data_IF_987053207504
#
_entry.id   IF_987053207504
#
_cell.length_a   1.000
_cell.length_b   1.000
_cell.length_c   1.000
_cell.angle_alpha   90.00
_cell.angle_beta   90.00
_cell.angle_gamma   90.00
#
_symmetry.space_group_name_H-M   'P 1'
#
loop_
_entity.id
_entity.type
_entity.pdbx_description
1 polymer ?
#
# COMPACT_ATOMS: atom_id res chain seq x y z
N UNK A 1 13.62 -17.27 -14.46
CA UNK A 1 12.69 -17.46 -15.39
C UNK A 1 11.73 -15.84 -15.15
N UNK A 2 11.22 -16.06 -16.72
CA UNK A 2 10.36 -14.39 -17.05
C UNK A 2 9.08 -14.78 -16.31
N UNK A 3 8.35 -14.47 -15.42
CA UNK A 3 7.12 -14.84 -15.51
C UNK A 3 6.02 -14.10 -16.46
N UNK A 4 4.80 -15.10 -16.92
CA UNK A 4 4.59 -14.30 -17.69
C UNK A 4 2.97 -13.33 -17.64
N UNK A 5 3.22 -13.23 -16.28
CA UNK A 5 1.96 -12.58 -15.70
C UNK A 5 3.12 -10.96 -15.81
N UNK A 6 2.45 -10.08 -16.51
CA UNK A 6 2.37 -8.48 -16.97
C UNK A 6 1.97 -7.72 -15.16
N UNK A 7 1.18 -8.35 -14.79
CA UNK A 7 0.86 -6.94 -13.74
C UNK A 7 1.75 -7.32 -12.45
N UNK A 8 2.40 -6.54 -11.92
CA UNK A 8 2.92 -6.61 -10.58
C UNK A 8 2.48 -5.73 -9.44
N UNK A 9 1.95 -6.61 -8.46
CA UNK A 9 1.08 -5.96 -7.27
C UNK A 9 2.59 -6.06 -6.15
N UNK A 10 2.40 -4.89 -4.85
CA UNK A 10 2.71 -5.44 -3.70
C UNK A 10 1.95 -4.67 -3.00
N UNK A 11 1.44 -5.41 -2.25
CA UNK A 11 0.59 -5.38 -0.93
C UNK A 11 1.35 -5.06 0.01
N UNK A 12 1.31 -4.33 1.10
CA UNK A 12 2.52 -3.32 2.52
C UNK A 12 1.09 -3.98 3.32
N UNK A 13 1.37 -4.48 4.47
CA UNK A 13 0.31 -5.05 5.29
C UNK A 13 1.40 -4.34 6.73
N UNK A 14 0.54 -3.39 7.61
CA UNK A 14 1.51 -2.43 8.36
C UNK A 14 0.46 -1.88 9.54
N UNK A 15 0.83 -2.01 10.65
CA UNK A 15 0.36 -1.46 11.99
C UNK A 15 0.45 0.54 12.68
N UNK A 16 1.97 0.65 11.58
CA UNK A 16 2.88 1.42 11.97
C UNK A 16 2.74 2.19 10.88
N UNK A 17 2.92 3.89 11.06
CA UNK A 17 3.84 4.66 9.94
C UNK A 17 4.68 4.83 9.79
N UNK A 18 5.63 4.95 9.05
CA UNK A 18 7.16 5.09 8.58
C UNK A 18 7.95 5.89 10.11
N UNK A 19 8.75 5.15 10.33
CA UNK A 19 9.83 5.99 11.61
C UNK A 19 11.18 4.63 11.27
N UNK A 20 12.24 5.29 10.70
CA UNK A 20 13.33 4.48 10.57
C UNK A 20 14.89 5.31 11.46
N UNK A 21 14.52 6.45 11.58
CA UNK A 21 15.46 6.92 12.34
C UNK A 21 15.14 7.82 13.35
N UNK A 22 15.99 9.10 14.17
CA UNK A 22 15.72 9.94 15.29
C UNK A 22 14.98 11.04 14.74
N UNK A 23 15.51 11.38 13.15
CA UNK A 23 14.67 12.58 12.58
C UNK A 23 14.12 12.04 10.86
N UNK A 24 13.57 10.62 11.07
CA UNK A 24 12.99 10.23 9.49
C UNK A 24 11.86 9.86 10.28
N UNK A 25 10.58 10.78 10.21
CA UNK A 25 9.25 11.20 10.53
C UNK A 25 8.35 11.89 10.10
N UNK A 26 7.50 11.85 9.99
CA UNK A 26 6.51 13.04 9.96
C UNK A 26 6.44 13.18 8.32
N UNK A 27 6.37 14.03 7.90
CA UNK A 27 6.30 14.62 6.46
C UNK A 27 7.04 14.79 6.09
N UNK A 28 8.62 14.68 6.26
CA UNK A 28 9.89 13.67 5.14
C UNK A 28 9.50 12.12 5.45
N UNK A 29 9.06 11.60 5.72
CA UNK A 29 9.13 10.41 5.80
C UNK A 29 7.81 9.65 4.75
N UNK A 30 6.85 10.66 4.68
CA UNK A 30 5.80 10.56 3.83
C UNK A 30 5.78 11.08 2.68
N UNK A 31 6.71 12.13 2.26
CA UNK A 31 6.81 12.15 1.30
C UNK A 31 8.10 11.93 0.25
N UNK A 32 8.71 11.33 0.85
CA UNK A 32 9.87 9.99 0.43
C UNK A 32 9.15 8.81 0.34
N UNK A 33 8.10 8.64 1.10
CA UNK A 33 6.99 7.15 0.85
C UNK A 33 6.50 7.33 -0.68
N UNK A 34 6.10 8.42 -1.06
CA UNK A 34 5.19 9.15 -1.88
C UNK A 34 5.57 9.05 -3.19
N UNK A 35 6.54 9.39 -3.16
CA UNK A 35 7.67 9.14 -4.36
C UNK A 35 8.55 7.88 -4.58
N UNK A 36 8.44 7.09 -3.78
CA UNK A 36 9.17 5.74 -4.00
C UNK A 36 8.13 5.11 -4.83
N UNK A 37 6.70 5.00 -4.04
CA UNK A 37 5.56 4.63 -5.17
C UNK A 37 4.99 5.35 -6.35
N UNK A 38 5.26 6.47 -6.50
CA UNK A 38 5.54 6.81 -7.65
C UNK A 38 6.49 6.69 -8.84
N UNK A 39 7.82 6.60 -8.29
CA UNK A 39 8.87 5.79 -9.08
C UNK A 39 8.36 4.42 -9.41
N UNK A 40 8.03 3.76 -8.75
CA UNK A 40 7.95 2.44 -9.24
C UNK A 40 6.33 2.05 -9.80
N UNK A 41 5.84 2.75 -9.69
CA UNK A 41 4.18 2.65 -10.09
C UNK A 41 4.31 3.00 -11.74
N UNK A 42 5.69 3.91 -12.23
CA UNK A 42 6.21 3.82 -13.28
C UNK A 42 6.53 3.30 -13.76
N UNK A 43 7.19 2.07 -13.31
CA UNK A 43 7.95 0.76 -13.30
C UNK A 43 6.70 -0.14 -13.78
N UNK A 44 5.57 0.22 -13.52
CA UNK A 44 4.29 -1.15 -13.85
C UNK A 44 4.26 -1.99 -12.28
N UNK A 45 4.93 -1.36 -11.11
CA UNK A 45 4.41 -1.91 -9.82
C UNK A 45 3.41 -0.96 -9.37
N UNK A 46 2.29 -2.20 -8.81
CA UNK A 46 0.48 -1.60 -8.31
C UNK A 46 0.95 -1.81 -6.94
N UNK A 47 1.04 -0.52 -5.91
CA UNK A 47 0.91 -0.60 -4.36
C UNK A 47 -0.58 -0.43 -4.34
N UNK A 48 -0.64 -1.43 -2.92
CA UNK A 48 -1.68 -1.79 -1.88
C UNK A 48 -0.95 -1.55 -0.62
N UNK A 49 -2.00 -0.77 -0.03
CA UNK A 49 -1.58 -0.79 1.56
C UNK A 49 -3.36 -1.60 2.71
N UNK A 50 -2.45 -2.22 3.10
CA UNK A 50 -3.78 -2.84 4.12
C UNK A 50 -3.22 -2.36 5.51
N UNK A 51 -4.15 -1.44 6.27
CA UNK A 51 -3.80 -1.03 7.88
C UNK A 51 -4.76 -1.22 8.94
N UNK A 52 -3.72 -1.37 9.77
CA UNK A 52 -4.48 -2.21 11.06
C UNK A 52 -3.92 -0.58 12.24
N UNK A 53 -4.65 -0.38 13.01
CA UNK A 53 -4.20 0.63 14.25
C UNK A 53 -4.59 1.86 14.04
N UNK A 54 -3.89 2.71 15.13
CA UNK A 54 -4.22 4.50 14.72
C UNK A 54 -3.64 5.31 13.48
N UNK A 55 -2.50 4.27 12.70
CA UNK A 55 -1.27 4.96 12.08
C UNK A 55 -2.40 4.88 10.52
N UNK A 56 -3.79 4.26 10.51
CA UNK A 56 -4.66 4.28 9.33
C UNK A 56 -4.37 5.83 8.23
N UNK A 57 -4.98 6.82 9.10
CA UNK A 57 -4.61 7.36 8.58
C UNK A 57 -3.65 7.77 7.36
N UNK A 58 -2.37 8.04 8.08
CA UNK A 58 -1.31 8.61 7.42
C UNK A 58 -0.78 7.27 6.33
N UNK A 59 -1.25 6.08 6.68
CA UNK A 59 -0.97 5.29 5.65
C UNK A 59 -1.64 5.50 4.55
N UNK A 60 -3.05 5.31 4.46
CA UNK A 60 -3.94 6.07 3.50
C UNK A 60 -3.28 7.50 2.35
N UNK A 61 -2.77 8.41 3.53
CA UNK A 61 -2.08 9.81 3.22
C UNK A 61 -1.22 9.16 1.93
N UNK A 62 -0.26 8.59 2.58
CA UNK A 62 1.18 7.84 1.52
C UNK A 62 0.31 6.97 0.25
N UNK A 63 -0.27 5.97 0.59
CA UNK A 63 -0.63 5.47 -0.39
C UNK A 63 -1.88 5.75 -1.70
N UNK A 64 -2.76 6.55 -0.69
CA UNK A 64 -4.02 7.11 -1.83
C UNK A 64 -5.31 5.97 -1.33
N UNK A 65 -6.54 6.74 -1.24
CA UNK A 65 -7.49 5.84 -0.85
C UNK A 65 -8.01 5.02 -1.45
N UNK A 66 -8.19 5.10 -2.71
CA UNK A 66 -8.11 3.80 -3.81
C UNK A 66 -7.17 2.87 -3.87
N UNK A 67 -6.07 2.92 -2.90
CA UNK A 67 -4.91 1.92 -3.08
C UNK A 67 -4.91 1.38 -1.47
N UNK A 68 -6.09 1.57 -0.63
CA UNK A 68 -5.61 1.88 0.69
C UNK A 68 -7.46 0.94 1.91
N UNK A 69 -6.73 -0.36 2.54
CA UNK A 69 -7.48 -1.28 3.01
C UNK A 69 -7.42 -1.29 4.46
N UNK A 70 -9.04 -0.75 5.08
CA UNK A 70 -8.64 -1.10 6.28
C UNK A 70 -9.10 -2.38 7.10
N UNK A 71 -8.04 -2.85 7.45
CA UNK A 71 -7.82 -4.13 7.95
C UNK A 71 -8.30 -4.51 9.52
N UNK A 72 -8.85 -3.82 10.09
CA UNK A 72 -9.10 -3.16 11.67
C UNK A 72 -9.70 -4.66 12.04
N UNK A 73 -10.78 -4.82 11.06
CA UNK A 73 -11.56 -6.60 11.10
C UNK A 73 -10.79 -7.34 10.13
N UNK A 74 -10.23 -8.23 11.05
CA UNK A 74 -9.40 -9.17 10.11
C UNK A 74 -10.50 -10.25 9.33
N UNK A 75 -11.65 -10.39 10.07
CA UNK A 75 -12.55 -11.37 9.32
C UNK A 75 -12.91 -11.16 8.25
N UNK A 76 -12.66 -9.79 7.62
CA UNK A 76 -13.63 -9.33 6.42
C UNK A 76 -12.20 -9.16 5.21
N UNK A 77 -10.64 -9.68 5.52
CA UNK A 77 -9.55 -9.59 5.40
C UNK A 77 -9.35 -10.38 3.84
N UNK A 78 -9.49 -11.45 4.15
CA UNK A 78 -9.76 -12.32 2.60
C UNK A 78 -10.91 -11.86 1.68
N UNK A 79 -11.69 -11.67 2.01
CA UNK A 79 -12.81 -10.86 0.70
C UNK A 79 -12.76 -9.78 0.31
N UNK A 80 -12.39 -9.12 1.01
CA UNK A 80 -11.53 -7.28 0.61
C UNK A 80 -10.37 -7.44 -0.04
N UNK A 81 -9.36 -8.37 0.11
CA UNK A 81 -8.27 -8.63 -0.44
C UNK A 81 -8.51 -9.55 -1.99
N UNK A 82 -9.31 -10.18 -2.36
CA UNK A 82 -9.74 -10.82 -3.65
C UNK A 82 -10.55 -9.57 -4.10
N UNK A 83 -11.30 -8.54 -3.72
CA UNK A 83 -12.05 -7.57 -4.62
C UNK A 83 -11.20 -6.47 -5.00
N UNK A 84 -10.11 -6.43 -3.97
CA UNK A 84 -8.97 -5.01 -4.49
C UNK A 84 -8.19 -6.21 -5.65
N UNK A 85 -7.70 -7.11 -5.64
CA UNK A 85 -7.06 -8.03 -6.32
C UNK A 85 -7.87 -7.96 -8.22
N UNK A 86 -9.35 -8.32 -7.65
CA UNK A 86 -9.95 -8.78 -8.86
C UNK A 86 -9.73 -7.22 -9.94
N UNK A 87 -10.37 -5.98 -9.12
CA UNK A 87 -10.04 -4.34 -10.04
C UNK A 87 -8.84 -4.67 -10.86
N UNK A 88 -7.48 -5.54 -10.38
CA UNK A 88 -6.67 -4.99 -11.18
C UNK A 88 -6.73 -6.22 -12.28
N UNK A 89 -7.22 -7.36 -11.93
CA UNK A 89 -7.02 -8.58 -13.14
C UNK A 89 -7.79 -7.69 -14.05
N UNK A 90 -9.00 -7.02 -14.36
CA UNK A 90 -9.98 -7.44 -15.33
C UNK A 90 -9.96 -5.65 -15.83
N UNK A 91 -8.90 -5.08 -15.99
CA UNK A 91 -7.93 -3.42 -16.14
C UNK A 91 -7.30 -3.85 -17.51
#
# INVERSE_FOLDING_TARGET
MKAPQKTKLLISISDGQPKAMPYYTGETAITDMKGVIQEYNRKGILFLAAAIGQDKETICNIYGQERFLDITDLRHLPTRLVQVIAKYLYQ
#
